data_IF_664154404339
#
_entry.id   IF_664154404339
#
_cell.length_a   1.000
_cell.length_b   1.000
_cell.length_c   1.000
_cell.angle_alpha   90.00
_cell.angle_beta   90.00
_cell.angle_gamma   90.00
#
_symmetry.space_group_name_H-M   'P 1'
#
loop_
_entity.id
_entity.type
_entity.pdbx_description
1 polymer ?
#
# COMPACT_ATOMS: atom_id res chain seq x y z
N UNK A 1 -22.30 5.02 -25.45
CA UNK A 1 -21.85 4.68 -24.40
C UNK A 1 -21.23 3.84 -24.37
N UNK A 2 -19.87 3.15 -24.95
CA UNK A 2 -19.50 2.50 -25.61
C UNK A 2 -19.30 1.42 -23.78
N UNK A 3 -19.50 0.27 -23.34
CA UNK A 3 -19.80 -0.48 -22.23
C UNK A 3 -18.14 -0.87 -22.09
N UNK A 4 -17.28 -0.49 -21.17
CA UNK A 4 -16.48 -0.61 -21.16
C UNK A 4 -15.66 -2.37 -20.34
N UNK A 5 -15.38 -3.07 -21.28
CA UNK A 5 -14.96 -4.20 -20.93
C UNK A 5 -13.73 -4.13 -20.79
N UNK A 6 -13.85 -4.57 -19.59
CA UNK A 6 -12.27 -5.01 -18.82
C UNK A 6 -11.74 -5.64 -19.78
N UNK A 7 -10.41 -4.95 -20.35
CA UNK A 7 -9.24 -5.53 -21.41
C UNK A 7 -8.76 -6.37 -20.56
N UNK A 8 -8.46 -6.86 -19.42
CA UNK A 8 -7.69 -7.70 -18.82
C UNK A 8 -8.36 -8.82 -18.20
N UNK A 9 -9.70 -8.68 -18.24
CA UNK A 9 -10.64 -9.59 -17.77
C UNK A 9 -10.98 -10.55 -19.55
N UNK A 10 -11.03 -9.39 -20.81
CA UNK A 10 -10.85 -10.09 -21.71
C UNK A 10 -9.62 -10.94 -22.13
N UNK A 11 -8.80 -10.63 -22.06
CA UNK A 11 -6.92 -11.21 -22.01
C UNK A 11 -7.39 -12.30 -21.15
N UNK A 12 -7.65 -12.35 -20.14
CA UNK A 12 -7.94 -13.40 -19.48
C UNK A 12 -8.89 -14.83 -20.07
N UNK A 13 -9.71 -14.04 -20.38
CA UNK A 13 -10.79 -15.13 -20.56
C UNK A 13 -10.07 -15.77 -22.48
N UNK A 14 -9.37 -15.05 -22.84
CA UNK A 14 -8.78 -15.34 -24.35
C UNK A 14 -7.05 -15.86 -24.31
N UNK A 15 -6.78 -16.14 -23.16
CA UNK A 15 -5.28 -17.07 -22.94
C UNK A 15 -5.38 -18.35 -23.61
N UNK A 16 -6.53 -19.24 -24.15
CA UNK A 16 -6.74 -20.01 -24.58
C UNK A 16 -6.10 -20.02 -26.06
N UNK A 17 -6.61 -18.84 -26.27
CA UNK A 17 -6.49 -18.42 -28.42
C UNK A 17 -5.25 -18.00 -28.48
N UNK A 18 -4.70 -17.42 -27.02
CA UNK A 18 -3.51 -16.39 -27.41
C UNK A 18 -2.22 -16.77 -25.81
N UNK A 19 -1.65 -17.78 -25.99
CA UNK A 19 -0.95 -18.47 -24.81
C UNK A 19 0.37 -17.59 -24.30
N UNK A 20 0.61 -16.90 -25.46
CA UNK A 20 2.00 -15.68 -25.53
C UNK A 20 1.94 -14.36 -25.18
N UNK A 21 0.47 -13.77 -26.23
CA UNK A 21 -0.11 -12.74 -26.25
C UNK A 21 -0.56 -12.39 -24.90
N UNK A 22 -1.76 -12.68 -24.75
CA UNK A 22 -1.52 -12.52 -23.33
C UNK A 22 -1.42 -12.40 -22.43
N UNK A 23 0.13 -12.80 -22.14
CA UNK A 23 0.75 -12.64 -21.03
C UNK A 23 1.49 -11.62 -20.95
N UNK A 24 2.14 -11.27 -22.35
CA UNK A 24 2.82 -9.55 -22.63
C UNK A 24 1.06 -8.65 -22.26
N UNK A 25 0.43 -9.02 -23.36
CA UNK A 25 -0.90 -7.60 -23.00
C UNK A 25 -1.15 -7.70 -21.37
N UNK A 26 -1.55 -8.66 -20.43
CA UNK A 26 -1.65 -8.25 -18.97
C UNK A 26 -0.78 -7.51 -18.41
N UNK A 27 0.65 -8.00 -18.83
CA UNK A 27 1.77 -6.89 -18.19
C UNK A 27 1.85 -5.43 -18.47
N UNK A 28 1.34 -5.02 -19.76
CA UNK A 28 1.21 -4.15 -20.20
C UNK A 28 0.14 -3.41 -19.96
N UNK A 29 -0.87 -4.12 -19.50
CA UNK A 29 -2.15 -3.53 -19.49
C UNK A 29 -2.46 -3.28 -17.73
N UNK A 30 -1.92 -3.98 -16.96
CA UNK A 30 -1.54 -3.80 -15.64
C UNK A 30 -0.63 -2.92 -15.19
N UNK A 31 0.07 -2.27 -15.95
CA UNK A 31 1.03 -1.23 -15.37
C UNK A 31 0.06 0.40 -15.12
N UNK A 32 -0.24 0.55 -14.43
CA UNK A 32 -0.96 1.69 -14.11
C UNK A 32 -0.42 2.99 -15.02
N UNK A 33 -1.31 4.07 -15.78
CA UNK A 33 -0.10 5.49 -16.01
C UNK A 33 0.35 5.83 -15.23
N UNK A 34 1.75 5.72 -14.96
CA UNK A 34 2.42 5.85 -13.87
C UNK A 34 2.57 7.08 -12.65
N UNK A 35 1.90 8.22 -13.59
CA UNK A 35 2.22 9.99 -12.80
C UNK A 35 0.99 9.60 -11.71
N UNK A 36 -0.31 9.43 -12.00
CA UNK A 36 -1.67 9.63 -11.54
C UNK A 36 -1.64 9.22 -10.30
N UNK A 37 -1.39 7.92 -10.13
CA UNK A 37 -1.52 6.91 -9.39
C UNK A 37 -0.42 7.25 -7.76
N UNK A 38 0.90 7.41 -8.30
CA UNK A 38 2.13 8.08 -7.42
C UNK A 38 1.44 9.83 -6.81
N UNK A 39 0.93 10.73 -8.20
CA UNK A 39 0.39 11.86 -7.58
C UNK A 39 -1.09 11.74 -6.70
N UNK A 40 -1.75 10.64 -6.62
CA UNK A 40 -3.20 10.71 -6.39
C UNK A 40 -2.23 9.87 -4.60
N UNK A 41 -1.70 9.40 -4.89
CA UNK A 41 -1.57 8.43 -2.95
C UNK A 41 -0.33 9.92 -2.70
N UNK A 42 0.62 10.70 -2.67
CA UNK A 42 0.98 11.42 -2.14
C UNK A 42 0.13 12.81 -1.93
N UNK A 43 -0.67 13.15 -3.24
CA UNK A 43 -1.85 14.01 -2.26
C UNK A 43 -2.48 13.59 -1.34
N UNK A 44 -3.33 12.23 -1.13
CA UNK A 44 -4.22 11.52 -0.09
C UNK A 44 -2.59 11.18 1.09
N UNK A 45 -1.50 11.49 1.14
CA UNK A 45 -0.34 11.58 1.94
C UNK A 45 -0.20 13.12 2.41
N UNK A 46 -0.48 13.95 1.28
CA UNK A 46 -0.27 15.17 2.30
C UNK A 46 -1.45 15.57 3.59
N UNK A 47 -2.46 14.99 3.41
CA UNK A 47 -2.87 14.84 4.88
C UNK A 47 -2.19 14.62 5.95
N UNK A 48 -1.86 13.50 5.81
CA UNK A 48 -1.23 12.34 7.08
C UNK A 48 0.45 13.09 6.99
N UNK A 49 0.63 14.12 6.23
CA UNK A 49 1.75 14.39 6.36
C UNK A 49 2.23 16.32 7.10
N UNK A 50 0.80 17.00 6.46
CA UNK A 50 1.18 18.15 6.19
C UNK A 50 0.56 19.09 8.24
N UNK A 51 0.68 18.28 8.64
CA UNK A 51 -0.32 18.58 10.19
C UNK A 51 0.83 18.18 11.34
N UNK A 52 1.08 16.80 11.23
CA UNK A 52 1.29 16.72 12.70
C UNK A 52 3.22 16.39 12.57
N UNK A 53 3.56 15.80 11.52
CA UNK A 53 4.68 15.46 11.47
C UNK A 53 5.64 16.12 10.64
N UNK A 54 6.35 17.42 10.81
CA UNK A 54 6.83 18.23 9.81
C UNK A 54 9.12 17.30 10.33
N UNK A 55 9.08 16.47 11.01
CA UNK A 55 9.93 15.73 10.66
C UNK A 55 10.19 14.51 10.93
N UNK A 56 9.42 13.94 9.57
CA UNK A 56 9.56 12.37 8.85
C UNK A 56 9.95 12.00 7.96
N UNK A 57 10.87 11.05 8.56
CA UNK A 57 12.34 10.65 7.92
C UNK A 57 11.01 9.89 6.28
N UNK A 58 11.99 9.80 5.13
CA UNK A 58 11.83 9.59 4.13
C UNK A 58 10.84 7.51 4.05
N UNK A 59 11.67 7.16 4.53
CA UNK A 59 11.73 5.76 5.44
C UNK A 59 10.21 5.52 5.87
N UNK A 60 10.18 6.01 6.87
CA UNK A 60 8.62 6.23 7.95
C UNK A 60 7.79 6.50 6.48
N UNK A 61 7.52 8.27 6.40
CA UNK A 61 6.55 8.35 5.27
C UNK A 61 6.23 6.97 4.27
N UNK A 62 7.28 6.31 3.16
CA UNK A 62 7.23 5.82 2.53
C UNK A 62 6.16 4.29 3.06
N UNK A 63 6.71 4.31 4.43
CA UNK A 63 6.16 2.79 5.57
C UNK A 63 4.69 3.21 5.85
N UNK A 64 4.57 4.51 6.26
CA UNK A 64 3.15 4.46 6.32
C UNK A 64 2.04 5.01 4.86
N UNK A 65 3.07 5.23 4.23
CA UNK A 65 2.04 5.20 2.79
C UNK A 65 1.50 3.82 2.23
N UNK A 66 2.31 3.11 2.76
CA UNK A 66 2.47 1.13 1.74
C UNK A 66 1.52 0.91 3.20
N UNK A 67 1.28 0.55 4.49
CA UNK A 67 0.56 0.40 5.29
C UNK A 67 -0.57 0.66 5.02
N UNK A 68 -1.17 2.27 4.88
CA UNK A 68 -2.52 2.62 4.56
C UNK A 68 -2.78 2.28 3.17
N UNK A 69 -2.36 1.73 1.99
CA UNK A 69 -2.57 0.95 0.79
C UNK A 69 -2.57 0.04 1.08
N UNK A 70 -1.98 -0.73 1.82
CA UNK A 70 -1.85 -2.22 2.15
C UNK A 70 -3.67 -2.37 2.85
N UNK A 71 -3.68 -1.91 3.89
CA UNK A 71 -4.88 -1.82 4.55
C UNK A 71 -6.18 -1.67 3.73
N UNK A 72 -6.20 -0.38 2.64
CA UNK A 72 -7.42 -0.31 1.73
C UNK A 72 -7.09 -1.71 0.98
N UNK A 73 -6.47 -2.51 0.87
CA UNK A 73 -6.41 -3.72 0.05
C UNK A 73 -6.39 -4.58 0.63
N UNK A 74 -7.21 -4.58 1.50
CA UNK A 74 -7.73 -5.89 2.56
C UNK A 74 -6.28 -6.89 2.51
N UNK A 75 -5.09 -6.53 2.09
CA UNK A 75 -3.61 -7.29 2.44
C UNK A 75 -3.13 -7.57 3.81
N UNK A 76 -4.09 -6.37 4.76
CA UNK A 76 -3.81 -6.30 6.36
C UNK A 76 -4.82 -6.39 7.11
N UNK A 77 -5.14 -7.52 8.18
CA UNK A 77 -5.97 -7.84 8.60
C UNK A 77 -5.79 -6.89 9.72
N UNK A 78 -7.00 -5.26 9.99
CA UNK A 78 -6.73 -4.38 11.08
C UNK A 78 -7.11 -4.51 12.33
N UNK A 79 -7.01 -6.08 13.02
CA UNK A 79 -7.28 -6.54 14.15
C UNK A 79 -5.85 -7.39 14.18
N UNK A 80 -5.21 -7.61 13.26
CA UNK A 80 -3.82 -8.15 14.15
C UNK A 80 -2.76 -6.56 13.86
N UNK A 81 -3.08 -5.88 13.01
CA UNK A 81 -2.37 -5.00 13.22
C UNK A 81 -2.12 -3.99 14.36
N UNK A 82 -3.54 -3.75 15.13
CA UNK A 82 -4.14 -3.30 16.24
C UNK A 82 -3.39 -4.21 17.71
N UNK A 83 -3.18 -5.64 17.26
CA UNK A 83 -2.52 -6.40 17.99
C UNK A 83 -1.18 -6.35 18.19
N UNK A 84 -0.47 -6.12 17.24
CA UNK A 84 1.09 -5.99 17.12
C UNK A 84 1.56 -4.93 17.18
N UNK A 85 1.04 -3.39 17.09
CA UNK A 85 1.09 -2.19 17.68
C UNK A 85 0.93 -2.13 19.28
N UNK A 86 -0.35 -2.33 20.24
CA UNK A 86 -0.28 -2.76 21.54
C UNK A 86 0.98 -3.50 21.90
N UNK A 87 0.95 -4.53 20.90
CA UNK A 87 2.75 -5.42 21.59
C UNK A 87 3.82 -4.69 21.51
N UNK A 88 3.88 -3.74 20.60
CA UNK A 88 5.48 -2.59 20.11
C UNK A 88 5.21 -1.37 21.04
N UNK A 89 4.21 -1.38 21.70
CA UNK A 89 3.80 -0.16 22.77
C UNK A 89 4.31 -0.88 24.20
N UNK A 90 3.63 -1.84 24.53
CA UNK A 90 4.37 -2.71 25.78
C UNK A 90 5.33 -3.22 26.00
N UNK A 91 6.55 -3.60 24.68
CA UNK A 91 7.42 -3.44 24.59
C UNK A 91 8.50 -2.60 24.88
N UNK A 92 8.13 -1.23 24.31
CA UNK A 92 8.73 -0.10 24.68
C UNK A 92 8.76 0.85 26.16
N UNK A 93 7.83 0.19 26.36
CA UNK A 93 7.02 0.46 28.02
C UNK A 93 8.31 -0.49 28.73
N UNK A 94 8.35 -1.44 28.59
CA UNK A 94 9.52 -2.00 29.12
C UNK A 94 11.26 -2.01 29.01
N UNK A 95 11.46 -1.81 28.17
CA UNK A 95 13.08 -1.51 27.17
C UNK A 95 13.29 -0.06 28.06
N UNK A 96 11.85 0.92 28.42
CA UNK A 96 12.63 1.97 28.96
C UNK A 96 12.47 2.30 30.31
N UNK A 97 12.08 1.14 31.04
CA UNK A 97 12.28 1.03 32.37
C UNK A 97 12.93 0.51 33.12
N UNK A 98 13.84 -0.19 32.12
CA UNK A 98 15.62 -1.14 32.26
C UNK A 98 17.02 0.77 31.86
N UNK A 99 16.12 1.01 31.74
CA UNK A 99 17.57 2.20 31.16
C UNK A 99 17.48 3.10 32.26
N UNK A 100 16.60 3.07 33.57
CA UNK A 100 16.63 4.50 34.77
C UNK A 100 17.06 3.27 36.05
N UNK A 101 17.69 2.62 35.60
CA UNK A 101 18.16 1.63 36.94
C UNK A 101 19.66 0.95 37.37
N UNK A 102 20.37 2.05 36.50
CA UNK A 102 21.84 2.24 36.67
C UNK A 102 22.35 3.16 37.25
#
# INVERSE_FOLDING_TARGET
>A
VEKFIDPLKWWMNNQVLYPNLHRMTLDYLSVPSASTVVERVLSQGRHLLHFTRNRLSLLLSRTVLCLGSWLRCDLVVHDELVDVVKALQKKRLRDGDQVDSN
#
